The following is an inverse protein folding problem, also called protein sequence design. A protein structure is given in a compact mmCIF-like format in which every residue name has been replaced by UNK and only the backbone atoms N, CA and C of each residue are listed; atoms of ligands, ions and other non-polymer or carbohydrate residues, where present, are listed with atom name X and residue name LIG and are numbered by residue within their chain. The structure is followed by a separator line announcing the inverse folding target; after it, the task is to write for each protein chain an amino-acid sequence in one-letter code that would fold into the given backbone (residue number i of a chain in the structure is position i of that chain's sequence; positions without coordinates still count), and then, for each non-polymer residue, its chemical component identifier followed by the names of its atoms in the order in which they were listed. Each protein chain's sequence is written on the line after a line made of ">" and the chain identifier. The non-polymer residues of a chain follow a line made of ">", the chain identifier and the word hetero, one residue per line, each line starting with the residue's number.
data_IF_229704968871
#
_entry.id   IF_229704968871
#
_cell.length_a   1.000
_cell.length_b   1.000
_cell.length_c   1.000
_cell.angle_alpha   90.00
_cell.angle_beta   90.00
_cell.angle_gamma   90.00
#
_symmetry.space_group_name_H-M   'P 1'
#
loop_
_entity.id
_entity.type
_entity.pdbx_description
1 polymer ?
#
# COMPACT_ATOMS: atom_id res chain seq x y z
N UNK A 1 10.39 -14.17 2.64
CA UNK A 1 12.01 -14.85 2.29
C UNK A 1 10.87 -15.70 0.81
N UNK A 2 11.97 -15.39 -0.04
CA UNK A 2 12.18 -16.48 -1.38
C UNK A 2 10.39 -15.95 -2.12
N UNK A 3 10.21 -14.09 -2.12
CA UNK A 3 9.02 -14.19 -3.21
C UNK A 3 9.46 -14.46 -4.49
N UNK A 4 8.31 -14.77 -4.80
CA UNK A 4 8.02 -14.71 -6.61
C UNK A 4 6.40 -14.68 -7.24
N UNK A 5 6.22 -13.87 -7.97
CA UNK A 5 4.70 -13.20 -8.02
C UNK A 5 3.97 -14.56 -8.68
N UNK A 6 4.68 -16.09 -9.28
CA UNK A 6 3.95 -17.22 -9.32
C UNK A 6 4.27 -17.89 -8.30
N UNK A 7 2.67 -18.28 -7.11
CA UNK A 7 2.96 -19.24 -6.27
C UNK A 7 3.37 -20.35 -6.14
N UNK A 8 3.44 -20.87 -6.99
CA UNK A 8 4.23 -22.46 -7.33
C UNK A 8 5.54 -21.89 -7.25
N UNK A 9 6.30 -20.92 -7.46
CA UNK A 9 7.83 -20.59 -7.02
C UNK A 9 7.93 -19.92 -5.79
N UNK A 10 6.74 -19.29 -5.09
CA UNK A 10 7.31 -18.27 -3.97
C UNK A 10 7.40 -19.22 -2.72
N UNK A 11 8.21 -19.54 -1.60
CA UNK A 11 7.83 -19.96 0.04
C UNK A 11 6.85 -19.37 0.84
N UNK A 12 7.01 -17.80 0.06
CA UNK A 12 6.19 -17.59 1.22
C UNK A 12 5.88 -17.14 2.64
N UNK A 13 7.18 -17.48 2.71
CA UNK A 13 7.32 -17.83 4.49
C UNK A 13 7.38 -15.70 4.85
N UNK A 14 6.86 -16.21 6.49
CA UNK A 14 6.76 -15.30 7.35
C UNK A 14 7.28 -15.05 8.41
N UNK A 15 8.26 -14.61 8.81
CA UNK A 15 9.48 -14.42 10.27
C UNK A 15 9.16 -13.15 10.80
N UNK A 16 9.24 -13.82 12.23
CA UNK A 16 9.80 -12.89 13.52
C UNK A 16 11.27 -12.80 13.08
N UNK A 17 11.73 -11.66 13.49
CA UNK A 17 13.29 -11.42 13.45
C UNK A 17 13.41 -10.44 15.32
N UNK A 18 14.39 -10.94 15.89
CA UNK A 18 14.53 -10.77 17.09
C UNK A 18 15.74 -10.70 17.96
N UNK A 19 16.45 -9.40 18.05
CA UNK A 19 18.26 -9.14 18.45
C UNK A 19 17.91 -10.10 19.65
N UNK A 20 19.41 -10.17 19.90
CA UNK A 20 19.93 -11.52 20.84
C UNK A 20 20.51 -10.51 21.84
N UNK A 21 20.82 -9.05 21.64
CA UNK A 21 21.24 -8.53 22.56
C UNK A 21 21.71 -6.91 22.01
N UNK A 22 23.17 -6.70 21.52
CA UNK A 22 23.40 -5.79 20.08
C UNK A 22 22.39 -5.71 18.86
N UNK A 23 21.92 -4.89 18.42
CA UNK A 23 21.17 -4.85 17.25
C UNK A 23 21.82 -5.03 16.02
N UNK A 24 23.25 -4.98 15.99
CA UNK A 24 24.50 -4.97 15.17
C UNK A 24 24.71 -6.44 14.82
N UNK A 25 24.41 -7.32 15.91
CA UNK A 25 24.64 -8.92 15.64
C UNK A 25 23.23 -9.46 14.84
N UNK A 26 23.74 -10.69 14.58
CA UNK A 26 22.45 -11.45 13.56
C UNK A 26 21.49 -11.77 15.02
N UNK A 27 20.07 -11.22 14.49
CA UNK A 27 18.97 -11.77 14.77
C UNK A 27 18.58 -13.14 14.98
N UNK A 28 17.78 -13.38 15.70
CA UNK A 28 16.90 -14.52 15.71
C UNK A 28 15.75 -14.52 14.61
N UNK A 29 15.92 -15.85 13.78
CA UNK A 29 14.74 -15.47 12.86
C UNK A 29 13.80 -17.20 13.39
N UNK A 30 12.57 -16.50 13.53
CA UNK A 30 11.45 -17.46 13.96
C UNK A 30 10.53 -17.53 13.17
N UNK A 31 10.82 -18.73 11.89
CA UNK A 31 9.26 -18.95 10.79
C UNK A 31 8.00 -18.71 11.74
N UNK A 32 6.91 -18.03 11.00
CA UNK A 32 5.51 -18.72 11.94
C UNK A 32 4.37 -18.77 10.97
N UNK A 33 4.76 -18.61 9.71
CA UNK A 33 3.79 -18.87 8.58
C UNK A 33 4.47 -19.02 7.09
N UNK A 34 3.48 -20.08 6.54
CA UNK A 34 3.86 -19.88 5.01
C UNK A 34 2.81 -19.87 4.16
N UNK A 35 2.58 -18.50 3.65
CA UNK A 35 1.39 -18.29 3.21
C UNK A 35 1.54 -17.45 1.70
N UNK A 36 2.28 -18.45 0.58
CA UNK A 36 2.51 -17.84 -0.97
C UNK A 36 1.32 -17.23 -1.56
N UNK A 37 2.14 -16.48 -2.49
CA UNK A 37 3.12 -15.18 -1.99
C UNK A 37 2.93 -14.31 -1.35
N UNK A 38 3.23 -13.97 -0.05
CA UNK A 38 2.94 -13.17 1.01
C UNK A 38 4.29 -11.83 0.82
N UNK A 39 3.00 -10.71 0.69
CA UNK A 39 3.89 -9.36 -0.53
C UNK A 39 3.51 -8.40 0.95
N UNK A 40 2.88 -7.96 0.97
CA UNK A 40 2.59 -6.81 1.81
C UNK A 40 1.95 -7.40 3.08
N UNK A 41 3.20 -6.47 4.29
CA UNK A 41 2.84 -6.52 5.65
C UNK A 41 2.63 -4.96 6.12
N UNK A 42 1.52 -5.10 7.55
CA UNK A 42 1.24 -3.80 8.24
C UNK A 42 1.07 -4.25 9.44
N UNK A 43 1.32 -3.39 10.42
CA UNK A 43 0.63 -3.88 11.67
C UNK A 43 -0.60 -2.46 11.69
N UNK A 44 -1.31 -3.06 12.42
CA UNK A 44 -2.69 -2.47 12.64
C UNK A 44 -3.32 -2.30 14.21
N UNK A 45 -3.75 -1.84 14.96
CA UNK A 45 -4.61 -1.63 16.00
C UNK A 45 -6.28 -2.01 15.63
N UNK A 46 -6.53 -3.25 15.07
CA UNK A 46 -8.10 -3.65 14.86
C UNK A 46 -8.63 -3.29 15.56
N UNK A 47 -8.69 -3.52 17.48
CA UNK A 47 -9.73 -3.51 17.81
C UNK A 47 -10.02 -2.21 19.00
N UNK A 48 -8.86 -1.22 19.03
CA UNK A 48 -8.69 -0.05 19.52
C UNK A 48 -8.09 -0.15 20.91
N UNK A 49 -7.03 -1.36 21.01
CA UNK A 49 -6.89 -1.51 22.27
C UNK A 49 -5.16 -1.42 22.52
N UNK A 50 -4.83 -0.62 21.53
CA UNK A 50 -3.38 0.13 20.92
C UNK A 50 -2.41 -1.44 20.85
N UNK A 51 -2.69 -2.39 20.97
CA UNK A 51 -2.21 -3.77 20.39
C UNK A 51 -2.12 -3.87 18.95
N UNK A 52 -0.85 -3.87 18.33
CA UNK A 52 -1.25 -3.92 16.89
C UNK A 52 -1.59 -5.07 16.66
N UNK A 53 -1.62 -6.34 15.44
CA UNK A 53 -1.84 -7.29 14.98
C UNK A 53 -0.84 -7.08 13.97
N UNK A 54 -0.59 -7.85 12.76
CA UNK A 54 0.62 -8.11 11.92
C UNK A 54 -0.63 -8.79 10.72
N UNK A 55 -0.74 -7.56 9.54
CA UNK A 55 -1.77 -7.72 8.31
C UNK A 55 -0.88 -8.42 7.68
N UNK A 56 -1.35 -9.55 7.04
CA UNK A 56 -0.46 -9.89 5.61
C UNK A 56 -1.53 -9.89 4.76
N UNK A 57 -1.02 -9.66 3.17
CA UNK A 57 -1.49 -9.26 1.83
C UNK A 57 -0.80 -9.94 1.24
N UNK A 58 -1.06 -11.51 0.86
CA UNK A 58 -0.52 -12.43 -0.48
C UNK A 58 -0.45 -11.35 -2.04
N UNK A 59 0.15 -11.57 -2.38
CA UNK A 59 -0.25 -10.98 -4.04
C UNK A 59 -0.98 -11.13 -4.82
N UNK A 60 -1.31 -12.86 -4.73
CA UNK A 60 -2.26 -13.67 -5.33
C UNK A 60 -2.54 -14.50 -4.28
N UNK A 61 -3.93 -15.70 -4.92
CA UNK A 61 -4.75 -16.82 -4.67
C UNK A 61 -3.66 -18.16 -4.76
N UNK A 62 -3.60 -18.63 -3.78
CA UNK A 62 -2.60 -19.90 -3.95
C UNK A 62 -3.20 -20.82 -5.62
N UNK A 63 -2.48 -20.77 -6.34
CA UNK A 63 -2.68 -21.41 -8.15
C UNK A 63 -2.86 -20.77 -8.73
N UNK A 64 -3.20 -19.49 -8.43
CA UNK A 64 -3.20 -18.26 -9.45
C UNK A 64 -1.63 -18.03 -10.14
N UNK A 65 -2.21 -18.27 -11.78
CA UNK A 65 -0.97 -17.50 -12.37
C UNK A 65 -1.23 -16.36 -13.49
N UNK A 66 -0.07 -15.84 -14.10
CA UNK A 66 -0.07 -14.90 -15.00
C UNK A 66 -0.40 -15.82 -16.24
N UNK A 67 -1.10 -14.80 -17.43
CA UNK A 67 -1.28 -13.64 -17.49
C UNK A 67 -2.29 -12.77 -16.34
N UNK A 68 -3.40 -14.16 -16.18
CA UNK A 68 -4.71 -13.36 -16.04
C UNK A 68 -4.75 -13.26 -14.24
N UNK A 69 -3.98 -14.20 -13.35
CA UNK A 69 -4.24 -14.19 -11.81
C UNK A 69 -5.29 -13.88 -11.31
N UNK A 70 -6.30 -14.75 -12.13
CA UNK A 70 -7.62 -15.40 -11.24
C UNK A 70 -7.57 -15.97 -10.05
N UNK A 71 -8.64 -15.83 -8.97
CA UNK A 71 -8.62 -16.17 -8.07
C UNK A 71 -8.80 -15.50 -6.76
N UNK A 72 -9.51 -16.08 -5.93
CA UNK A 72 -9.49 -15.20 -4.49
C UNK A 72 -8.42 -14.94 -3.31
N UNK A 73 -7.76 -13.94 -3.48
CA UNK A 73 -6.81 -13.85 -2.61
C UNK A 73 -6.99 -13.47 -1.52
N UNK A 74 -6.71 -14.00 -0.76
CA UNK A 74 -6.27 -13.91 1.28
C UNK A 74 -6.19 -12.75 1.77
N UNK A 75 -6.74 -12.35 2.48
CA UNK A 75 -5.80 -10.81 3.20
C UNK A 75 -6.75 -11.91 5.15
N UNK A 76 -5.32 -11.96 6.08
CA UNK A 76 -5.07 -12.47 7.08
C UNK A 76 -4.30 -11.47 8.00
N UNK A 77 -4.59 -11.85 9.38
CA UNK A 77 -3.74 -11.08 10.10
C UNK A 77 -3.12 -12.19 11.34
N UNK A 78 -2.40 -11.81 12.19
CA UNK A 78 -1.15 -12.65 12.66
C UNK A 78 -1.40 -11.67 14.45
N UNK A 79 -1.73 -12.48 15.38
CA UNK A 79 -1.42 -11.89 17.09
C UNK A 79 -0.21 -11.86 17.32
N UNK A 80 0.27 -10.65 18.18
CA UNK A 80 2.17 -11.07 18.17
C UNK A 80 1.94 -11.97 19.34
N UNK A 81 3.21 -12.56 19.41
CA UNK A 81 2.95 -13.89 20.41
C UNK A 81 2.23 -15.64 20.04
N UNK A 82 0.81 -15.20 19.73
CA UNK A 82 0.48 -16.25 19.35
C UNK A 82 0.43 -17.00 18.43
N UNK A 83 0.93 -16.08 16.92
CA UNK A 83 1.81 -16.12 15.32
C UNK A 83 0.31 -17.13 14.76
N UNK A 84 -0.92 -17.32 15.02
CA UNK A 84 -1.76 -18.09 14.16
C UNK A 84 -2.22 -17.22 13.33
N UNK A 85 -2.55 -17.93 11.51
CA UNK A 85 -2.87 -17.27 10.80
C UNK A 85 -4.34 -17.03 10.92
N UNK A 86 -5.19 -15.75 10.94
CA UNK A 86 -6.69 -15.08 11.31
C UNK A 86 -7.50 -14.81 10.15
N UNK A 87 -8.13 -15.46 9.37
CA UNK A 87 -8.46 -14.61 8.30
C UNK A 87 -9.23 -13.33 8.48
N UNK A 88 -8.93 -12.57 7.19
CA UNK A 88 -10.26 -11.04 7.15
C UNK A 88 -11.12 -11.24 6.52
N UNK A 89 -10.56 -11.44 5.26
CA UNK A 89 -11.51 -12.31 3.64
C UNK A 89 -10.64 -12.24 2.91
N UNK A 90 -11.38 -13.12 1.71
CA UNK A 90 -10.72 -13.55 0.32
C UNK A 90 -11.41 -12.93 -0.65
N UNK A 91 -11.95 -11.96 -0.44
CA UNK A 91 -13.10 -11.47 -1.97
C UNK A 91 -12.15 -10.29 -2.94
N UNK A 92 -11.09 -10.62 -2.63
CA UNK A 92 -9.97 -9.69 -3.51
C UNK A 92 -9.74 -10.64 -4.16
N UNK A 93 -10.24 -10.12 -6.10
CA UNK A 93 -9.76 -10.76 -7.54
C UNK A 93 -8.39 -10.68 -7.75
N UNK A 94 -7.74 -11.62 -8.32
CA UNK A 94 -7.01 -11.15 -8.77
C UNK A 94 -4.80 -10.78 -8.19
N UNK A 95 -4.49 -9.85 -8.89
CA UNK A 95 -3.31 -9.24 -7.66
C UNK A 95 -3.97 -8.05 -7.02
N UNK A 96 -3.86 -8.79 -5.52
CA UNK A 96 -3.92 -7.72 -4.57
C UNK A 96 -2.32 -7.25 -3.92
N UNK A 97 -1.76 -5.69 -4.74
CA UNK A 97 -0.99 -5.47 -4.62
C UNK A 97 -0.42 -4.41 -3.27
N UNK A 98 -1.46 -3.60 -2.96
CA UNK A 98 -1.11 -2.28 -1.69
C UNK A 98 -2.04 -2.58 -0.16
N UNK A 99 -1.79 -2.65 0.22
CA UNK A 99 -2.81 -2.56 1.53
C UNK A 99 -2.33 -1.02 2.63
N UNK A 100 -3.19 -0.38 3.18
CA UNK A 100 -2.58 1.12 3.95
C UNK A 100 -3.77 0.38 5.01
N UNK A 101 -3.29 1.22 6.03
CA UNK A 101 -4.11 0.88 7.44
C UNK A 101 -3.91 2.76 8.42
N UNK A 102 -5.29 2.80 8.52
CA UNK A 102 -5.48 3.96 8.89
C UNK A 102 -7.19 3.33 10.12
N UNK A 103 -7.45 4.63 10.56
CA UNK A 103 -8.64 4.70 11.66
C UNK A 103 -9.34 5.88 10.54
N UNK A 104 -10.41 4.79 9.33
CA UNK A 104 -10.83 5.16 8.30
C UNK A 104 -12.52 6.00 8.80
N UNK A 105 -13.01 5.51 9.78
CA UNK A 105 -14.21 6.25 10.13
C UNK A 105 -14.43 7.07 11.86
N UNK A 106 -13.17 6.96 12.20
CA UNK A 106 -12.67 8.00 13.10
C UNK A 106 -13.01 7.74 14.57
N UNK A 107 -13.60 5.93 14.72
CA UNK A 107 -13.66 5.16 15.88
C UNK A 107 -12.69 4.88 16.69
N UNK A 108 -11.54 5.15 16.46
CA UNK A 108 -10.24 4.92 17.38
C UNK A 108 -9.41 3.74 17.02
N UNK A 109 -10.23 2.55 15.64
CA UNK A 109 -9.29 1.33 15.52
C UNK A 109 -9.01 1.52 13.99
N UNK A 110 -8.47 0.66 13.45
CA UNK A 110 -7.43 1.10 12.59
C UNK A 110 -8.26 -0.10 11.67
N UNK A 111 -8.61 0.16 10.25
CA UNK A 111 -9.72 -0.14 8.95
C UNK A 111 -8.09 -0.75 8.24
N UNK A 112 -8.34 -1.44 7.02
CA UNK A 112 -7.26 -1.49 6.14
C UNK A 112 -8.01 -1.78 4.55
N UNK A 113 -7.51 -0.87 4.11
CA UNK A 113 -7.55 -0.32 2.79
C UNK A 113 -6.68 -1.36 2.17
N UNK A 114 -7.28 -2.24 0.81
CA UNK A 114 -7.44 -2.64 0.01
C UNK A 114 -6.81 -1.97 -1.59
N UNK A 115 -5.88 -2.51 -2.66
CA UNK A 115 -5.80 -2.31 -3.95
C UNK A 115 -5.64 -3.91 -4.76
N UNK A 116 -6.58 -3.71 -5.24
CA UNK A 116 -6.26 -4.94 -6.35
C UNK A 116 -6.81 -4.70 -7.95
N UNK A 117 -6.83 -5.43 -8.96
CA UNK A 117 -7.22 -5.92 -9.73
C UNK A 117 -9.30 -5.62 -9.67
N UNK A 118 -10.11 -5.55 -8.80
CA UNK A 118 -11.14 -4.90 -8.64
C UNK A 118 -11.41 -3.76 -7.45
N UNK A 119 -10.34 -3.13 -7.55
CA UNK A 119 -10.42 -2.03 -7.35
C UNK A 119 -9.97 -1.59 -5.98
N UNK A 120 -10.73 -0.72 -5.13
CA UNK A 120 -10.00 -0.17 -3.37
C UNK A 120 -11.12 -0.68 -2.95
N UNK A 121 -10.91 -1.18 -1.66
CA UNK A 121 -11.74 -1.46 -0.74
C UNK A 121 -11.29 -1.30 0.48
N UNK A 122 -12.47 -1.10 1.62
CA UNK A 122 -12.36 -0.88 3.02
C UNK A 122 -12.78 -2.16 3.52
N UNK A 123 -11.99 -2.67 4.87
CA UNK A 123 -12.36 -3.58 5.47
C UNK A 123 -12.36 -3.32 6.83
N UNK A 124 -13.80 -3.04 7.73
CA UNK A 124 -13.49 -2.62 9.20
C UNK A 124 -14.01 -3.99 9.84
N UNK A 125 -13.73 -4.06 10.96
CA UNK A 125 -13.59 -4.59 12.44
C UNK A 125 -15.13 -4.74 12.87
N UNK A 126 -16.32 -4.96 12.33
CA UNK A 126 -17.15 -4.45 13.33
C UNK A 126 -17.40 -4.77 14.86
N UNK A 127 -18.32 -4.60 15.36
CA UNK A 127 -18.76 -5.32 16.94
C UNK A 127 -19.06 -6.64 16.74
N UNK A 128 -18.57 -7.14 17.52
CA UNK A 128 -18.69 -8.74 17.46
C UNK A 128 -17.42 -9.50 16.82
N UNK A 129 -16.89 -8.82 15.98
CA UNK A 129 -15.46 -9.70 15.70
C UNK A 129 -15.72 -10.19 14.48
N UNK A 130 -16.99 -9.36 13.60
CA UNK A 130 -17.63 -10.39 12.07
C UNK A 130 -16.43 -8.80 10.98
N UNK A 131 -15.60 -9.03 10.04
CA UNK A 131 -15.37 -8.23 9.05
C UNK A 131 -16.73 -7.52 8.06
N UNK A 132 -16.38 -6.22 7.44
CA UNK A 132 -17.14 -6.13 6.50
C UNK A 132 -16.31 -5.62 5.76
N UNK A 133 -16.63 -5.68 4.23
CA UNK A 133 -15.89 -5.33 2.96
C UNK A 133 -16.76 -4.18 2.37
N UNK A 134 -16.11 -2.79 2.01
CA UNK A 134 -16.74 -2.16 1.41
C UNK A 134 -16.22 -1.10 0.37
N UNK A 135 -16.46 -1.52 -1.28
CA UNK A 135 -16.28 -1.07 -2.48
C UNK A 135 -15.92 0.12 -2.25
N UNK A 136 -15.23 1.10 -2.25
CA UNK A 136 -14.42 2.47 -2.42
C UNK A 136 -14.68 2.96 -3.83
N UNK A 137 -13.58 1.99 -4.73
CA UNK A 137 -14.17 2.65 -6.42
C UNK A 137 -12.86 1.50 -7.18
N UNK A 138 -13.84 1.03 -7.97
CA UNK A 138 -13.46 0.04 -9.32
C UNK A 138 -11.63 0.10 -9.50
N UNK A 139 -11.25 1.35 -9.48
CA UNK A 139 -9.79 1.35 -10.01
C UNK A 139 -9.67 2.34 -11.54
N UNK A 140 -8.70 1.63 -11.74
CA UNK A 140 -8.78 1.53 -13.53
C UNK A 140 -9.87 0.59 -14.48
N UNK A 141 -10.74 1.48 -15.76
CA UNK A 141 -11.84 0.52 -15.82
C UNK A 141 -11.29 -0.05 -17.15
N UNK A 142 -10.32 -0.02 -16.93
CA UNK A 142 -9.64 -1.44 -18.38
C UNK A 142 -9.94 -2.37 -17.68
N UNK A 143 -10.29 -3.17 -19.13
CA UNK A 143 -10.27 -5.15 -18.80
C UNK A 143 -9.81 -5.58 -18.18
N UNK A 144 -9.99 -6.56 -17.14
CA UNK A 144 -8.96 -7.67 -16.86
C UNK A 144 -8.18 -8.12 -18.11
N UNK A 145 -6.63 -8.22 -17.43
CA UNK A 145 -6.09 -7.79 -16.00
C UNK A 145 -5.92 -6.70 -15.60
N UNK A 146 -5.81 -6.04 -16.79
CA UNK A 146 -5.41 -4.63 -16.56
C UNK A 146 -5.99 -3.55 -15.84
N UNK A 147 -7.25 -4.02 -15.13
CA UNK A 147 -8.47 -3.42 -14.16
C UNK A 147 -7.82 -2.80 -12.76
N UNK A 148 -8.60 -1.74 -12.12
CA UNK A 148 -8.42 -1.76 -10.56
C UNK A 148 -7.10 -1.21 -10.43
N UNK A 149 -6.14 -1.44 -9.11
CA UNK A 149 -5.29 -0.59 -8.86
C UNK A 149 -4.47 -1.54 -8.08
N UNK A 150 -3.05 -0.93 -8.50
CA UNK A 150 -1.80 -1.46 -7.46
C UNK A 150 -1.62 -1.09 -6.07
N UNK A 151 -1.62 0.12 -5.58
CA UNK A 151 -1.13 0.56 -4.05
C UNK A 151 -1.97 1.87 -4.32
N UNK A 152 -2.26 2.11 -2.53
CA UNK A 152 -2.93 3.42 -2.41
C UNK A 152 -2.68 3.72 -0.89
N UNK A 153 -2.98 5.30 -0.57
CA UNK A 153 -2.38 5.68 0.19
C UNK A 153 -3.82 6.84 0.89
N UNK A 154 -4.37 7.32 1.60
CA UNK A 154 -5.04 8.17 2.02
C UNK A 154 -4.16 9.50 2.37
N UNK A 155 -5.22 10.67 2.22
CA UNK A 155 -4.60 11.83 2.14
C UNK A 155 -5.88 13.15 2.82
N UNK A 156 -5.55 13.80 3.15
CA UNK A 156 -6.28 15.57 3.74
C UNK A 156 -5.89 16.19 3.21
N UNK A 157 -6.88 17.05 2.31
CA UNK A 157 -6.80 18.17 1.71
C UNK A 157 -7.94 19.27 2.51
N UNK A 158 -7.56 20.30 3.25
CA UNK A 158 -8.83 21.52 3.76
C UNK A 158 -9.22 20.44 4.43
N UNK A 159 -9.29 19.58 5.23
CA UNK A 159 -10.52 19.08 6.31
C UNK A 159 -10.96 17.72 5.36
N UNK A 160 -10.64 17.60 4.50
CA UNK A 160 -11.18 16.69 3.51
C UNK A 160 -10.68 15.51 3.09
N UNK A 161 -10.86 13.88 3.23
CA UNK A 161 -10.02 12.76 3.04
C UNK A 161 -9.78 13.19 1.29
N UNK A 162 -9.08 12.38 0.96
CA UNK A 162 -9.03 11.98 -0.11
C UNK A 162 -8.52 10.72 -0.90
N UNK A 163 -8.43 10.30 -1.77
CA UNK A 163 -7.19 8.58 -1.61
C UNK A 163 -6.72 9.19 -2.85
N UNK A 164 -5.22 8.49 -3.04
CA UNK A 164 -4.47 8.22 -4.21
C UNK A 164 -4.11 6.70 -4.38
N UNK A 165 -3.78 6.63 -5.74
CA UNK A 165 -3.60 5.21 -6.02
C UNK A 165 -2.75 5.40 -7.25
N UNK A 166 -1.64 4.17 -7.42
CA UNK A 166 -0.72 3.72 -8.88
C UNK A 166 -1.77 3.13 -9.68
N UNK A 167 -2.00 2.98 -10.71
CA UNK A 167 -3.35 2.28 -11.17
C UNK A 167 -2.91 2.07 -12.76
N UNK A 168 -3.05 1.05 -13.58
CA UNK A 168 -3.85 -0.84 -12.90
C UNK A 168 -2.19 -0.92 -11.78
N UNK A 169 -2.28 -2.57 -12.06
CA UNK A 169 -1.01 -2.88 -11.23
C UNK A 169 0.08 -2.71 -12.32
N UNK A 170 1.06 -2.19 -11.34
CA UNK A 170 2.15 -1.87 -11.82
C UNK A 170 2.62 -0.79 -13.18
N UNK A 171 0.98 0.14 -13.00
CA UNK A 171 0.67 1.04 -13.91
C UNK A 171 1.53 2.01 -14.49
N UNK A 172 0.67 2.78 -15.34
CA UNK A 172 1.28 4.23 -15.69
C UNK A 172 0.47 5.56 -15.11
N UNK A 173 -0.27 5.33 -14.09
CA UNK A 173 -1.39 7.08 -13.76
C UNK A 173 -1.10 6.35 -12.60
N UNK A 174 -0.59 7.51 -12.03
CA UNK A 174 -0.76 8.36 -10.71
C UNK A 174 -2.32 8.80 -10.74
N UNK A 175 -3.40 8.68 -9.32
CA UNK A 175 -4.72 8.64 -9.55
C UNK A 175 -5.12 9.58 -8.58
N UNK A 176 -6.03 10.56 -8.56
CA UNK A 176 -6.08 11.05 -7.12
C UNK A 176 -8.07 10.63 -7.09
N UNK A 177 -8.61 10.06 -6.10
CA UNK A 177 -10.09 10.63 -5.41
C UNK A 177 -10.53 10.79 -5.00
N UNK A 178 -11.69 12.02 -5.02
CA UNK A 178 -12.01 13.14 -4.21
C UNK A 178 -13.53 12.64 -4.00
N UNK A 179 -14.35 12.88 -2.47
CA UNK A 179 -15.68 12.62 -2.74
C UNK A 179 -16.81 13.88 -3.14
N UNK A 180 -17.36 13.39 -4.01
CA UNK A 180 -18.01 14.76 -4.64
C UNK A 180 -19.75 13.60 -4.71
N UNK A 181 -20.52 14.79 -4.06
CA UNK A 181 -22.19 13.84 -3.84
C UNK A 181 -21.94 12.79 -2.95
N UNK A 182 -21.25 12.07 -2.06
CA UNK A 182 -21.25 11.06 -1.62
C UNK A 182 -20.67 9.83 -2.83
N UNK A 183 -19.91 10.04 -4.10
CA UNK A 183 -19.01 9.50 -4.62
C UNK A 183 -17.80 9.40 -4.80
N UNK A 184 -16.38 8.85 -4.94
CA UNK A 184 -15.38 9.05 -5.25
C UNK A 184 -15.47 9.38 -6.67
N UNK A 185 -15.13 10.53 -6.86
CA UNK A 185 -14.29 10.41 -8.54
C UNK A 185 -12.98 10.96 -8.64
N UNK A 186 -12.95 10.22 -9.99
CA UNK A 186 -11.37 9.45 -10.19
C UNK A 186 -10.54 10.68 -11.24
N UNK A 187 -9.39 11.19 -10.69
CA UNK A 187 -8.73 11.84 -11.55
C UNK A 187 -7.27 11.15 -11.82
N UNK A 188 -6.83 11.12 -13.06
CA UNK A 188 -5.64 10.84 -13.17
C UNK A 188 -4.50 11.93 -13.33
N UNK A 189 -3.65 12.23 -12.50
CA UNK A 189 -2.70 13.60 -12.27
C UNK A 189 -1.63 13.38 -13.41
N UNK A 190 -1.17 12.07 -13.36
CA UNK A 190 -0.06 11.61 -14.60
C UNK A 190 -0.14 10.29 -15.07
N UNK A 191 0.27 10.34 -16.44
CA UNK A 191 -0.18 9.04 -17.05
C UNK A 191 1.28 8.38 -17.36
N UNK A 192 2.90 8.71 -17.19
CA UNK A 192 3.99 9.05 -17.48
C UNK A 192 5.10 8.32 -16.61
N UNK A 193 4.11 7.38 -16.11
CA UNK A 193 4.73 6.53 -15.40
C UNK A 193 5.20 4.84 -15.67
N UNK A 194 6.34 4.35 -15.62
CA UNK A 194 6.41 3.30 -15.86
C UNK A 194 6.92 2.19 -15.06
N UNK A 195 5.82 0.91 -14.78
CA UNK A 195 6.05 0.22 -13.69
C UNK A 195 5.84 0.98 -12.40
N UNK A 196 4.69 1.90 -12.46
CA UNK A 196 4.66 2.70 -10.84
C UNK A 196 4.30 1.63 -9.45
N UNK A 197 5.41 2.13 -8.66
CA UNK A 197 5.10 0.87 -7.39
C UNK A 197 5.42 0.85 -5.90
N UNK A 198 5.03 2.58 -5.86
CA UNK A 198 4.79 3.61 -4.69
C UNK A 198 4.15 4.77 -4.77
N UNK A 199 3.36 4.97 -3.57
CA UNK A 199 2.42 5.93 -2.86
C UNK A 199 2.45 6.25 -2.01
N UNK A 200 2.14 7.45 -1.53
CA UNK A 200 2.00 8.26 0.28
C UNK A 200 1.49 8.95 -0.15
N UNK A 201 0.51 9.55 1.06
CA UNK A 201 0.30 10.64 1.26
C UNK A 201 0.61 11.23 2.72
N UNK A 202 1.22 12.32 2.79
CA UNK A 202 1.86 12.90 3.64
C UNK A 202 1.81 14.42 3.62
N UNK A 203 2.16 15.14 4.66
CA UNK A 203 2.07 16.95 5.09
C UNK A 203 3.51 16.78 5.26
N UNK A 204 4.44 17.16 3.74
CA UNK A 204 5.67 16.76 3.55
C UNK A 204 6.12 18.65 4.30
N UNK A 205 4.99 19.92 3.88
CA UNK A 205 5.86 21.46 4.38
C UNK A 205 5.29 21.64 5.17
N UNK A 206 4.23 21.01 6.16
CA UNK A 206 3.67 21.29 7.54
C UNK A 206 2.35 22.42 7.92
N UNK A 207 2.06 22.40 5.94
CA UNK A 207 1.06 23.31 6.01
C UNK A 207 -0.46 23.24 6.34
N UNK A 208 -1.05 21.72 6.54
CA UNK A 208 -1.68 20.94 6.83
C UNK A 208 -2.56 20.40 5.84
N UNK A 209 -1.85 20.13 4.61
CA UNK A 209 -2.38 19.68 3.51
C UNK A 209 -1.77 18.88 3.37
N UNK A 210 -2.02 17.25 3.33
CA UNK A 210 -1.33 16.27 2.28
C UNK A 210 -0.88 16.34 0.87
N UNK A 211 0.68 16.47 0.89
CA UNK A 211 1.47 15.92 -0.63
C UNK A 211 1.06 14.22 -0.95
N UNK A 212 1.32 14.21 -2.21
CA UNK A 212 1.53 13.12 -2.82
C UNK A 212 2.94 12.86 -3.10
N UNK A 213 3.28 11.64 -2.85
CA UNK A 213 4.83 11.17 -3.05
C UNK A 213 4.58 9.70 -3.71
N UNK A 214 5.11 9.92 -4.97
CA UNK A 214 5.08 8.59 -5.89
C UNK A 214 6.19 8.08 -6.68
N UNK A 215 6.09 7.11 -6.76
CA UNK A 215 7.71 6.43 -7.43
C UNK A 215 7.43 5.55 -8.45
N UNK A 216 8.06 5.48 -9.35
CA UNK A 216 8.13 3.96 -10.27
C UNK A 216 9.42 3.59 -10.19
N UNK A 217 9.95 2.52 -11.13
CA UNK A 217 10.95 1.50 -10.76
C UNK A 217 11.25 1.08 -12.67
N UNK A 218 10.68 0.79 -13.50
CA UNK A 218 10.49 0.45 -14.70
C UNK A 218 11.79 1.05 -15.57
N UNK A 219 12.47 0.25 -16.44
CA UNK A 219 13.21 0.74 -17.19
C UNK A 219 12.85 1.99 -18.21
N UNK A 220 13.74 3.05 -18.25
CA UNK A 220 13.68 4.05 -18.39
C UNK A 220 12.56 5.31 -17.99
N UNK A 221 11.43 5.20 -16.21
CA UNK A 221 11.27 5.89 -15.54
C UNK A 221 12.44 5.64 -14.24
N UNK A 222 12.45 5.19 -13.45
CA UNK A 222 13.24 5.39 -12.38
C UNK A 222 13.24 6.85 -11.37
N UNK A 223 12.47 7.26 -11.14
CA UNK A 223 11.70 8.09 -10.64
C UNK A 223 10.83 8.30 -10.17
N UNK A 224 10.63 9.69 -8.55
CA UNK A 224 9.74 9.87 -7.31
C UNK A 224 9.83 11.70 -7.60
N UNK A 225 8.49 11.26 -7.45
CA UNK A 225 7.86 12.94 -7.83
C UNK A 225 6.91 13.01 -6.08
N UNK A 226 6.76 14.53 -6.21
CA UNK A 226 5.73 15.06 -5.43
C UNK A 226 4.81 16.11 -5.71
N UNK A 227 3.30 15.41 -5.71
CA UNK A 227 2.70 16.33 -6.17
C UNK A 227 1.82 17.36 -4.91
N UNK A 228 1.74 18.55 -5.69
CA UNK A 228 1.14 19.64 -4.34
C UNK A 228 -0.41 20.02 -4.86
N UNK A 229 -1.20 19.79 -4.30
CA UNK A 229 -2.41 20.60 -4.61
C UNK A 229 -2.35 22.18 -4.62
N UNK A 230 -2.74 22.46 -5.69
CA UNK A 230 -3.01 24.06 -5.96
C UNK A 230 -4.26 24.76 -5.92
N UNK A 231 -5.00 23.79 -5.49
CA UNK A 231 -6.22 24.48 -4.70
C UNK A 231 -7.13 23.87 -3.67
N UNK A 232 -7.69 24.15 -2.82
CA UNK A 232 -8.29 23.61 -1.82
C UNK A 232 -9.38 22.42 -2.20
N UNK A 233 -9.84 22.70 -3.38
CA UNK A 233 -10.91 21.27 -3.65
C UNK A 233 -10.08 20.26 -4.35
N UNK A 234 -8.58 20.19 -4.69
CA UNK A 234 -7.70 19.17 -5.13
C UNK A 234 -8.25 18.92 -6.28
N UNK A 235 -8.56 19.70 -7.44
CA UNK A 235 -9.06 19.66 -8.73
C UNK A 235 -7.40 20.10 -9.55
N UNK A 236 -7.04 20.82 -9.12
CA UNK A 236 -5.32 21.04 -9.91
C UNK A 236 -4.26 20.43 -8.71
N UNK A 237 -2.74 19.74 -9.38
CA UNK A 237 -2.21 19.52 -8.85
C UNK A 237 -0.70 19.55 -9.56
N UNK A 238 0.30 20.27 -8.87
CA UNK A 238 1.48 20.41 -9.66
C UNK A 238 2.48 19.37 -9.20
N UNK A 239 2.81 18.89 -10.52
CA UNK A 239 4.43 17.91 -10.21
C UNK A 239 5.55 18.66 -10.59
N UNK A 240 6.45 18.07 -9.09
CA UNK A 240 7.94 18.21 -8.93
C UNK A 240 8.70 17.07 -8.56
N UNK A 241 9.83 17.37 -9.68
CA UNK A 241 10.69 15.92 -9.43
C UNK A 241 11.53 16.22 -7.86
N UNK A 242 11.40 14.92 -7.58
CA UNK A 242 12.27 14.62 -6.19
C UNK A 242 13.73 14.06 -6.78
N UNK A 243 13.37 12.78 -6.89
CA UNK A 243 14.68 12.21 -7.79
C UNK A 243 14.34 11.43 -9.33
N UNK A 244 15.00 11.85 -10.54
CA UNK A 244 15.17 11.56 -11.71
C UNK A 244 16.12 10.70 -12.19
N UNK A 245 15.52 9.25 -12.03
CA UNK A 245 16.91 8.87 -12.44
C UNK A 245 18.20 7.83 -11.27
N UNK A 246 18.14 8.27 -10.05
CA UNK A 246 18.54 8.06 -8.97
C UNK A 246 18.18 6.85 -8.47
N UNK A 247 17.01 6.57 -8.35
CA UNK A 247 16.26 5.49 -7.68
C UNK A 247 15.42 4.90 -8.23
N UNK A 248 14.84 3.21 -8.91
CA UNK A 248 13.92 3.02 -9.00
C UNK A 248 13.32 2.06 -7.88
N UNK A 249 12.58 3.00 -7.75
CA UNK A 249 11.90 3.15 -6.13
C UNK A 249 10.82 1.95 -6.29
N UNK A 250 11.02 1.50 -5.41
CA UNK A 250 10.32 -0.19 -5.02
C UNK A 250 9.61 -0.07 -4.29
N UNK A 251 9.98 0.82 -2.86
CA UNK A 251 9.26 1.27 -1.73
C UNK A 251 9.40 2.83 -1.41
N UNK A 252 8.89 3.50 -1.03
CA UNK A 252 9.44 4.55 -0.08
C UNK A 252 8.77 4.33 1.51
N UNK A 253 9.30 5.29 2.54
CA UNK A 253 8.81 5.58 3.65
C UNK A 253 8.95 6.84 3.53
N UNK A 254 7.58 7.85 4.88
CA UNK A 254 7.92 9.06 5.03
C UNK A 254 7.85 8.98 6.71
N UNK A 255 9.27 9.24 6.84
CA UNK A 255 9.09 9.59 8.62
C UNK A 255 10.07 10.48 9.05
N UNK A 256 10.10 11.21 10.53
CA UNK A 256 11.01 11.81 10.55
C UNK A 256 12.18 11.13 11.11
N UNK A 257 12.94 10.87 10.74
CA UNK A 257 14.19 9.61 10.62
C UNK A 257 15.11 10.34 11.96
N UNK A 258 15.16 11.69 11.95
CA UNK A 258 16.55 12.48 12.45
C UNK A 258 16.18 13.01 13.67
N UNK A 259 14.87 13.22 14.01
CA UNK A 259 14.01 13.68 15.15
C UNK A 259 13.79 15.26 15.27
N UNK A 260 14.02 15.68 13.97
CA UNK A 260 14.11 17.21 13.78
C UNK A 260 12.25 18.05 13.60
N UNK A 261 11.57 17.21 14.12
CA UNK A 261 10.20 17.49 13.58
C UNK A 261 9.96 17.51 12.27
N UNK A 262 10.54 17.23 11.29
CA UNK A 262 10.34 17.75 9.77
C UNK A 262 10.33 15.67 9.32
N UNK A 263 9.37 15.48 8.21
CA UNK A 263 9.16 14.43 7.63
C UNK A 263 10.93 14.22 6.63
N UNK A 264 11.14 13.02 6.72
CA UNK A 264 12.06 12.77 6.09
C UNK A 264 11.37 11.39 4.56
N UNK A 265 12.37 11.36 3.56
CA UNK A 265 11.81 10.76 2.66
C UNK A 265 13.27 9.49 2.92
N UNK A 266 12.51 7.92 2.49
CA UNK A 266 13.52 7.40 2.62
C UNK A 266 13.29 6.22 1.39
N UNK A 267 13.77 6.12 0.00
CA UNK A 267 13.41 5.00 -0.84
C UNK A 267 14.43 3.86 -1.31
N UNK A 268 13.83 2.88 -1.33
CA UNK A 268 14.65 1.71 -2.04
C UNK A 268 14.53 1.40 -2.84
N UNK A 269 15.81 1.34 -4.06
CA UNK A 269 15.70 0.98 -5.24
C UNK A 269 15.88 -0.74 -5.83
N UNK A 270 15.13 -0.81 -6.24
CA UNK A 270 14.88 -1.86 -6.96
C UNK A 270 16.07 -2.89 -8.24
N UNK A 271 16.01 -2.35 -8.86
CA UNK A 271 17.16 -2.20 -10.25
C UNK A 271 18.11 -1.32 -9.87
N UNK A 272 18.14 -0.35 -9.48
CA UNK A 272 19.44 0.31 -8.93
C UNK A 272 20.04 0.28 -7.88
N UNK A 273 19.14 -0.99 -6.62
CA UNK A 273 20.39 -1.15 -5.53
C UNK A 273 20.82 -0.89 -4.62
N UNK A 274 20.35 0.47 -4.29
CA UNK A 274 19.88 1.25 -3.44
C UNK A 274 19.24 2.32 -2.72
N UNK A 275 19.65 2.70 -1.66
CA UNK A 275 18.96 3.58 -0.51
C UNK A 275 18.95 4.75 -0.59
N UNK A 276 18.28 5.83 -0.72
CA UNK A 276 17.88 6.90 -1.00
C UNK A 276 17.43 8.18 -0.11
#
# INVERSE_FOLDING_TARGET
>A
EGFSSEPKNSLGIVSVLKPKGDPREPWSITEIDRLPPSHRLRAADIDGSGKKVVVNAPLTAAGAGGPDYRGRTPLVYYRPGEWKRIPIGDQNEGVMHGIYVTDWDGDGRDEILTASFVGIHVYDLGAGGKWTRTELTKGDPAPWPKSGASDVAVGHLAGRRFLCSIEPWHGNQVVVYRQEGGAWRRQVLDASFVEGHTIQAVDLNGDGRDEILAGDRGKGGNAVYIYTAENQAGTKWARHPLDVGGVAAASCAVVDLNGDGRPDIACIGSSTANLK
#
